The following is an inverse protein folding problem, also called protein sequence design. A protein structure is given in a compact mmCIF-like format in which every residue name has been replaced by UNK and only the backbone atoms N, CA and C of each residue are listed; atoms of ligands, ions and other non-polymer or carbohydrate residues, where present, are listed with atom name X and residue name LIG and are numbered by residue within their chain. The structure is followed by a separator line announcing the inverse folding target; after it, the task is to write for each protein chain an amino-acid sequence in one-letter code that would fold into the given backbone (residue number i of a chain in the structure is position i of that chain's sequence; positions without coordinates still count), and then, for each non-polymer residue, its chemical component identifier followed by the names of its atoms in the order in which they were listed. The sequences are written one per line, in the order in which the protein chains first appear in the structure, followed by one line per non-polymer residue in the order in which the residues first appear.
data_IF_384490096786
#
_entry.id   IF_384490096786
#
_cell.length_a   1.000
_cell.length_b   1.000
_cell.length_c   1.000
_cell.angle_alpha   90.00
_cell.angle_beta   90.00
_cell.angle_gamma   90.00
#
_symmetry.space_group_name_H-M   'P 1'
#
loop_
_entity.id
_entity.type
_entity.pdbx_description
1 polymer ?
#
# COMPACT_ATOMS: atom_id res chain seq x y z
N UNK A 1 19.75 2.54 5.16
CA UNK A 1 18.61 2.81 4.71
C UNK A 1 17.89 3.72 6.02
N UNK A 2 17.34 5.19 5.75
CA UNK A 2 16.55 6.03 6.78
C UNK A 2 15.08 5.86 6.84
N UNK A 3 14.36 6.11 7.42
CA UNK A 3 13.15 6.02 7.29
C UNK A 3 12.52 7.20 6.25
N UNK A 4 11.37 7.03 5.59
CA UNK A 4 10.99 7.62 4.05
C UNK A 4 12.12 7.73 3.25
N UNK A 5 12.87 7.23 2.93
CA UNK A 5 13.50 7.42 1.81
C UNK A 5 13.20 6.26 0.83
N UNK A 6 13.10 4.71 0.94
CA UNK A 6 12.37 3.50 -0.19
C UNK A 6 11.22 3.05 0.05
N UNK A 7 10.48 3.79 -1.19
CA UNK A 7 8.96 3.61 -0.84
C UNK A 7 8.86 2.66 -1.89
N UNK A 8 7.69 1.44 -1.69
CA UNK A 8 7.09 0.86 -2.75
C UNK A 8 5.59 0.81 -2.87
N UNK A 9 5.12 0.69 -4.08
CA UNK A 9 4.30 0.56 -4.29
C UNK A 9 3.83 -0.90 -5.23
N UNK A 10 2.41 -1.37 -4.89
CA UNK A 10 1.52 -2.27 -5.70
C UNK A 10 0.26 -1.79 -5.94
N UNK A 11 -0.61 -2.80 -6.78
CA UNK A 11 -1.92 -3.05 -6.55
C UNK A 11 -2.39 -4.98 -5.74
N UNK A 12 -3.49 -4.68 -5.15
CA UNK A 12 -4.26 -5.75 -5.16
C UNK A 12 -5.45 -5.47 -4.86
N UNK A 13 -5.87 -6.61 -4.97
CA UNK A 13 -7.53 -7.35 -5.79
C UNK A 13 -8.58 -7.54 -4.33
N UNK A 14 -9.27 -7.62 -4.04
CA UNK A 14 -10.40 -8.08 -3.35
C UNK A 14 -11.65 -8.53 -3.84
N UNK A 15 -12.40 -9.22 -3.65
CA UNK A 15 -13.92 -9.53 -4.02
C UNK A 15 -15.08 -9.63 -2.75
N UNK A 16 -15.55 -8.71 -2.93
CA UNK A 16 -17.06 -8.68 -2.45
C UNK A 16 -18.06 -9.07 -3.05
N UNK A 17 -19.32 -9.38 -2.21
CA UNK A 17 -20.72 -10.09 -2.68
C UNK A 17 -22.02 -9.05 -2.79
N UNK A 18 -22.82 -9.07 -3.33
CA UNK A 18 -24.11 -8.22 -3.03
C UNK A 18 -25.03 -9.45 -3.55
N UNK A 19 -26.45 -9.31 -2.92
CA UNK A 19 -27.64 -10.17 -2.93
C UNK A 19 -28.47 -9.11 -3.48
N UNK A 20 -28.98 -9.88 -4.45
CA UNK A 20 -29.83 -8.84 -5.51
C UNK A 20 -31.47 -9.36 -5.11
N UNK A 21 -32.54 -8.48 -5.22
CA UNK A 21 -33.61 -8.49 -4.95
C UNK A 21 -34.02 -10.26 -4.90
N UNK A 22 -33.93 -10.91 -6.07
CA UNK A 22 -34.24 -12.16 -6.16
C UNK A 22 -33.14 -13.50 -5.35
N UNK A 23 -32.79 -13.21 -4.28
CA UNK A 23 -31.31 -13.55 -3.59
C UNK A 23 -30.51 -14.47 -3.88
N UNK A 24 -30.15 -13.66 -5.56
CA UNK A 24 -28.78 -14.00 -6.27
C UNK A 24 -27.66 -13.35 -5.96
N UNK A 25 -26.00 -13.79 -5.34
CA UNK A 25 -24.93 -13.41 -5.65
C UNK A 25 -24.16 -12.63 -6.46
N UNK A 26 -24.05 -11.53 -6.34
CA UNK A 26 -23.15 -10.61 -7.55
C UNK A 26 -21.75 -11.08 -6.98
N UNK A 27 -20.77 -10.99 -7.70
CA UNK A 27 -19.04 -10.82 -7.37
C UNK A 27 -18.98 -9.47 -7.87
N UNK A 28 -18.44 -8.48 -6.74
CA UNK A 28 -17.65 -7.34 -7.49
C UNK A 28 -16.30 -7.42 -6.99
N UNK A 29 -15.81 -6.25 -7.39
CA UNK A 29 -14.25 -6.12 -7.19
C UNK A 29 -13.74 -4.95 -6.04
N UNK A 30 -12.76 -4.73 -5.20
CA UNK A 30 -12.34 -3.81 -5.07
C UNK A 30 -10.86 -3.93 -5.00
N UNK A 31 -10.19 -2.81 -5.00
CA UNK A 31 -8.74 -2.33 -5.31
C UNK A 31 -7.94 -1.44 -3.97
N UNK A 32 -7.24 -2.08 -4.10
CA UNK A 32 -6.32 -1.21 -2.78
C UNK A 32 -4.88 -0.71 -3.62
N UNK A 33 -4.55 0.20 -3.60
CA UNK A 33 -3.39 1.29 -3.95
C UNK A 33 -2.26 1.70 -2.99
N UNK A 34 -1.62 0.83 -1.96
CA UNK A 34 -1.23 1.24 -1.02
C UNK A 34 0.68 1.90 -1.39
N UNK A 35 1.03 2.72 -0.82
CA UNK A 35 2.50 3.07 -0.64
C UNK A 35 3.22 2.96 0.87
N UNK A 36 4.10 1.92 0.67
CA UNK A 36 4.70 1.56 1.84
C UNK A 36 6.41 2.09 2.10
N UNK A 37 6.67 2.30 3.33
CA UNK A 37 8.17 2.62 3.31
C UNK A 37 8.88 1.13 3.79
N UNK A 38 9.90 1.00 2.80
CA UNK A 38 10.85 -0.50 2.90
C UNK A 38 11.42 0.07 4.00
N UNK A 39 11.75 0.84 5.04
CA UNK A 39 12.70 0.63 6.26
C UNK A 39 11.83 0.38 7.25
N UNK A 40 10.42 0.35 7.77
CA UNK A 40 9.82 -0.71 8.61
C UNK A 40 8.44 -0.94 8.22
N UNK A 41 8.15 -1.02 6.93
CA UNK A 41 6.93 -1.72 6.54
C UNK A 41 5.65 -1.00 6.83
N UNK A 42 5.82 0.30 7.12
CA UNK A 42 4.63 0.87 7.45
C UNK A 42 3.89 1.29 6.35
N UNK A 43 2.47 1.38 6.01
CA UNK A 43 1.64 1.88 5.16
C UNK A 43 1.70 3.67 5.19
N UNK A 44 2.03 4.38 4.19
CA UNK A 44 2.01 5.90 4.30
C UNK A 44 0.91 6.18 3.68
N UNK A 45 0.59 5.92 2.80
CA UNK A 45 -0.54 6.70 2.06
C UNK A 45 -0.95 5.05 1.37
N UNK A 46 -2.65 5.35 1.21
CA UNK A 46 -2.94 4.08 0.55
C UNK A 46 -4.36 4.93 -0.14
N UNK A 47 -5.18 4.10 -1.12
CA UNK A 47 -6.67 4.24 -1.60
C UNK A 47 -7.20 3.49 -2.26
N UNK A 48 -8.72 3.21 -1.91
CA UNK A 48 -9.70 2.42 -2.15
C UNK A 48 -10.27 2.28 -3.02
N UNK A 49 -10.70 1.59 -4.25
CA UNK A 49 -11.45 2.11 -5.37
C UNK A 49 -12.23 0.76 -5.68
N UNK A 50 -13.52 1.21 -5.99
CA UNK A 50 -14.29 -0.20 -7.15
C UNK A 50 -13.89 -0.44 -8.37
N UNK A 51 -12.75 -0.15 -9.39
CA UNK A 51 -12.16 -0.26 -9.99
C UNK A 51 -10.63 0.28 -10.14
N UNK A 52 -9.53 -0.03 -11.58
CA UNK A 52 -8.71 0.24 -11.74
C UNK A 52 -8.98 1.94 -11.83
N UNK A 53 -8.00 2.99 -11.19
CA UNK A 53 -7.94 4.02 -10.89
C UNK A 53 -6.73 4.79 -11.10
N UNK A 54 -5.83 5.43 -12.28
CA UNK A 54 -5.44 6.18 -12.17
C UNK A 54 -5.15 7.37 -10.85
N UNK A 55 -6.48 8.29 -10.69
CA UNK A 55 -6.86 8.97 -10.07
C UNK A 55 -6.56 8.82 -8.69
N UNK A 56 -6.93 7.14 -8.06
CA UNK A 56 -6.55 7.15 -7.08
C UNK A 56 -5.60 6.67 -6.52
N UNK A 57 -4.23 6.53 -7.93
CA UNK A 57 -3.33 6.22 -7.53
C UNK A 57 -1.92 7.04 -7.81
N UNK A 58 -2.64 8.41 -8.23
CA UNK A 58 -2.10 9.72 -8.12
C UNK A 58 -1.80 10.13 -6.86
N UNK A 59 -3.27 10.04 -6.32
CA UNK A 59 -3.66 10.93 -5.18
C UNK A 59 -2.84 10.42 -4.25
N UNK A 60 -2.94 8.82 -4.11
CA UNK A 60 -2.23 8.38 -3.09
C UNK A 60 -0.41 8.65 -3.25
N UNK A 61 0.14 8.94 -4.87
CA UNK A 61 1.74 9.04 -4.81
C UNK A 61 1.90 10.67 -4.03
N UNK A 62 0.88 11.76 -4.59
CA UNK A 62 0.61 13.14 -4.11
C UNK A 62 0.72 12.99 -2.27
N UNK A 63 0.46 12.04 -1.67
CA UNK A 63 0.30 12.32 -0.59
C UNK A 63 1.69 11.78 0.34
N UNK A 64 2.17 10.38 -0.15
CA UNK A 64 3.11 9.74 0.30
C UNK A 64 4.44 10.93 -0.05
N UNK A 65 4.03 11.52 -0.98
CA UNK A 65 5.31 12.41 -1.77
C UNK A 65 5.33 13.38 -0.76
N UNK A 66 4.74 14.11 -0.26
CA UNK A 66 4.10 15.06 1.21
C UNK A 66 4.94 14.49 2.26
N UNK A 67 4.16 13.49 2.79
CA UNK A 67 4.67 12.51 3.68
C UNK A 67 6.37 12.03 3.94
N UNK A 68 7.03 12.02 3.15
CA UNK A 68 8.23 11.48 2.72
C UNK A 68 8.95 12.58 2.45
N UNK A 69 8.56 14.40 2.01
CA UNK A 69 9.27 15.07 2.01
C UNK A 69 10.55 15.26 3.22
N UNK A 70 10.58 15.46 4.43
CA UNK A 70 11.12 15.44 5.16
C UNK A 70 12.66 14.05 5.20
N UNK A 71 12.67 13.37 4.40
CA UNK A 71 13.51 12.62 4.26
C UNK A 71 14.86 14.01 3.99
N UNK A 72 15.65 13.53 4.43
CA UNK A 72 16.65 14.48 4.46
C UNK A 72 17.65 13.61 2.98
N UNK A 73 17.78 12.39 2.41
CA UNK A 73 18.34 11.71 1.19
C UNK A 73 17.27 11.94 -0.05
N UNK A 74 18.07 11.35 -1.05
CA UNK A 74 17.12 10.89 -2.45
C UNK A 74 16.24 10.00 -2.38
N UNK A 75 15.34 10.47 -2.41
CA UNK A 75 14.03 9.31 -2.29
C UNK A 75 14.06 8.39 -3.71
N UNK A 76 13.30 7.15 -3.41
CA UNK A 76 13.63 5.88 -4.18
C UNK A 76 11.91 5.48 -4.28
N UNK A 77 11.18 5.60 -5.43
CA UNK A 77 10.34 5.18 -5.64
C UNK A 77 10.01 3.48 -6.39
N UNK A 78 9.98 2.25 -5.41
CA UNK A 78 9.29 1.13 -6.14
C UNK A 78 8.25 0.87 -6.65
N UNK A 79 8.28 0.66 -7.96
CA UNK A 79 7.19 -0.56 -8.25
C UNK A 79 7.22 -1.42 -9.49
N UNK A 80 6.17 -2.41 -9.73
CA UNK A 80 6.24 -3.14 -10.70
C UNK A 80 6.55 -2.04 -12.50
N UNK A 81 6.30 -3.07 -13.72
CA UNK A 81 6.34 -2.28 -14.67
C UNK A 81 4.87 -2.27 -15.05
N UNK A 82 3.66 -1.90 -14.18
CA UNK A 82 2.48 -1.88 -14.28
C UNK A 82 2.12 -0.77 -15.03
N UNK A 83 0.82 -0.69 -15.76
CA UNK A 83 0.54 0.74 -16.40
C UNK A 83 0.32 1.67 -15.95
N UNK A 84 -0.20 1.71 -14.51
CA UNK A 84 -0.18 3.19 -14.00
C UNK A 84 1.17 4.40 -13.61
N UNK A 85 1.95 2.84 -13.31
CA UNK A 85 3.31 3.66 -12.77
C UNK A 85 4.45 4.12 -14.38
N UNK A 86 3.78 3.60 -15.63
CA UNK A 86 4.39 4.05 -16.40
C UNK A 86 3.80 5.63 -17.30
N UNK A 87 2.31 5.81 -16.74
CA UNK A 87 1.44 7.03 -17.16
C UNK A 87 2.66 8.35 -17.02
N UNK A 88 2.93 8.95 -17.74
CA UNK A 88 3.22 10.59 -17.79
C UNK A 88 2.62 11.23 -16.76
N UNK A 89 1.95 11.46 -16.07
CA UNK A 89 1.77 12.06 -14.75
C UNK A 89 2.38 11.51 -13.62
N UNK A 90 2.19 10.13 -13.46
CA UNK A 90 2.82 9.65 -12.10
C UNK A 90 4.53 10.05 -12.73
N UNK A 91 5.29 9.30 -13.74
CA UNK A 91 6.43 10.13 -14.32
C UNK A 91 6.80 11.16 -13.90
N UNK A 92 6.22 11.91 -14.17
CA UNK A 92 6.76 13.47 -14.20
C UNK A 92 6.42 14.13 -12.45
N UNK A 93 5.50 13.58 -12.04
CA UNK A 93 6.12 13.64 -10.75
C UNK A 93 6.72 13.88 -9.47
N UNK A 94 7.29 11.94 -10.45
CA UNK A 94 8.60 11.77 -9.41
C UNK A 94 9.51 12.57 -10.15
N UNK A 95 9.79 13.01 -11.37
CA UNK A 95 10.95 13.61 -11.91
C UNK A 95 10.73 15.44 -11.17
N UNK A 96 9.91 15.57 -10.77
CA UNK A 96 9.64 17.59 -10.33
C UNK A 96 10.19 17.42 -8.84
N UNK A 97 9.63 16.09 -8.40
CA UNK A 97 10.03 16.07 -6.74
C UNK A 97 11.66 15.52 -6.48
N UNK A 98 12.34 14.94 -7.81
CA UNK A 98 13.55 14.87 -7.92
C UNK A 98 13.38 13.64 -7.07
N UNK A 99 12.59 12.05 -7.15
CA UNK A 99 12.46 11.37 -6.89
C UNK A 99 12.85 10.14 -7.95
N UNK A 100 13.90 9.27 -7.72
CA UNK A 100 13.94 8.22 -8.27
C UNK A 100 13.18 7.17 -8.50
N UNK A 101 13.09 6.92 -9.68
CA UNK A 101 11.91 5.62 -10.26
C UNK A 101 12.78 4.44 -10.64
N UNK A 102 12.09 3.75 -9.70
CA UNK A 102 12.66 2.09 -9.91
C UNK A 102 11.61 1.05 -10.53
N UNK A 103 12.28 0.42 -11.21
CA UNK A 103 11.34 -0.64 -11.51
C UNK A 103 11.57 -2.11 -11.94
N UNK A 104 11.02 -2.89 -11.17
CA UNK A 104 11.23 -4.54 -11.12
C UNK A 104 11.79 -4.85 -12.77
N UNK A 105 11.97 -5.85 -13.05
CA UNK A 105 12.31 -6.60 -14.18
C UNK A 105 11.33 -7.34 -14.59
N UNK A 106 10.99 -7.44 -15.55
CA UNK A 106 10.07 -8.24 -16.05
C UNK A 106 9.41 -9.31 -15.77
N UNK A 107 8.77 -10.19 -15.20
CA UNK A 107 8.80 -11.57 -14.31
C UNK A 107 9.91 -12.02 -13.29
N UNK A 108 10.53 -10.77 -12.43
CA UNK A 108 11.17 -11.07 -11.66
C UNK A 108 10.63 -10.47 -10.52
N UNK A 109 10.08 -11.65 -9.28
CA UNK A 109 8.72 -11.28 -8.39
C UNK A 109 9.65 -10.98 -6.87
N UNK A 110 11.30 -11.26 -6.86
CA UNK A 110 12.09 -10.95 -5.59
C UNK A 110 11.62 -9.40 -5.35
N UNK A 111 11.89 -8.55 -6.31
CA UNK A 111 11.62 -6.94 -6.25
C UNK A 111 10.77 -6.14 -5.34
N UNK A 112 9.62 -7.66 -5.50
CA UNK A 112 8.47 -6.61 -4.44
C UNK A 112 7.95 -6.92 -3.55
N UNK A 113 9.12 -8.19 -3.37
CA UNK A 113 8.95 -9.77 -2.07
C UNK A 113 8.25 -8.79 -0.94
N UNK A 114 8.34 -7.50 -0.16
CA UNK A 114 7.74 -6.61 0.92
C UNK A 114 6.30 -6.70 0.86
N UNK A 115 6.21 -5.88 -0.64
CA UNK A 115 4.70 -5.68 -0.68
C UNK A 115 3.90 -7.05 -1.00
N UNK A 116 4.82 -8.10 -1.41
CA UNK A 116 3.83 -8.82 -1.83
C UNK A 116 3.43 -9.95 -0.17
N UNK A 117 4.36 -9.54 0.64
CA UNK A 117 3.86 -10.07 2.08
C UNK A 117 3.50 -9.59 2.87
N UNK A 118 3.46 -8.27 2.57
CA UNK A 118 2.25 -7.28 3.23
C UNK A 118 0.81 -7.63 2.73
N UNK A 119 0.47 -7.92 1.61
CA UNK A 119 -0.63 -8.73 0.83
C UNK A 119 -1.43 -9.68 1.21
N UNK A 120 0.05 -10.38 1.73
CA UNK A 120 -0.52 -12.02 1.97
C UNK A 120 -0.57 -11.74 3.64
N UNK A 121 -0.51 -11.09 4.51
CA UNK A 121 -1.13 -10.92 5.78
C UNK A 121 -1.74 -10.20 5.95
N UNK A 122 -2.17 -9.42 5.24
CA UNK A 122 -3.35 -8.43 5.15
C UNK A 122 -4.41 -9.54 5.01
N UNK A 123 -4.61 -10.02 3.95
CA UNK A 123 -5.38 -10.89 3.54
C UNK A 123 -5.43 -12.40 4.24
N UNK A 124 -4.66 -12.58 4.49
CA UNK A 124 -4.49 -14.02 6.13
C UNK A 124 -5.77 -13.55 7.31
N UNK A 125 -5.29 -12.37 7.95
CA UNK A 125 -5.57 -11.80 8.71
C UNK A 125 -7.30 -11.00 8.98
N UNK A 126 -7.27 -10.60 7.74
CA UNK A 126 -9.25 -10.01 7.61
C UNK A 126 -9.77 -10.93 6.24
N UNK A 127 -9.42 -11.17 5.45
CA UNK A 127 -9.92 -11.47 4.37
C UNK A 127 -10.11 -13.06 4.33
N UNK A 128 -9.22 -13.66 4.37
CA UNK A 128 -9.70 -15.11 4.02
C UNK A 128 -10.43 -15.83 4.96
N UNK A 129 -11.56 -16.71 4.58
CA UNK A 129 -12.48 -17.29 5.53
C UNK A 129 -13.88 -16.34 6.02
N UNK A 130 -13.50 -14.96 5.59
CA UNK A 130 -14.54 -13.96 5.45
C UNK A 130 -15.30 -13.44 4.33
N UNK A 131 -16.82 -13.46 4.27
CA UNK A 131 -17.53 -13.16 3.55
C UNK A 131 -17.67 -12.04 3.21
N UNK A 132 -17.48 -10.58 2.75
CA UNK A 132 -18.01 -9.48 2.61
C UNK A 132 -19.18 -9.18 1.83
N UNK A 133 -20.16 -8.37 1.78
CA UNK A 133 -21.75 -8.37 1.58
C UNK A 133 -21.73 -6.98 0.95
N UNK A 134 -20.74 -5.64 1.40
CA UNK A 134 -20.47 -4.20 0.69
C UNK A 134 -19.29 -4.30 0.69
N UNK A 135 -18.72 -3.18 -0.50
CA UNK A 135 -18.31 -2.07 -0.62
C UNK A 135 -17.75 -1.75 0.59
N UNK A 136 -18.92 -0.93 1.02
CA UNK A 136 -18.69 -0.30 2.70
C UNK A 136 -17.93 -1.06 3.71
N UNK A 137 -18.38 -2.47 3.76
CA UNK A 137 -18.18 -3.16 5.02
C UNK A 137 -16.55 -3.88 4.56
N UNK A 138 -16.32 -4.12 3.25
CA UNK A 138 -15.03 -4.28 2.98
C UNK A 138 -14.08 -3.79 3.12
N UNK A 139 -14.30 -2.26 2.62
CA UNK A 139 -13.42 -1.11 2.65
C UNK A 139 -13.05 -0.42 4.21
N UNK A 140 -14.20 -0.59 4.85
CA UNK A 140 -13.96 -0.11 6.28
C UNK A 140 -12.76 -1.55 7.22
N UNK A 141 -13.13 -2.73 6.62
CA UNK A 141 -12.18 -3.50 7.55
C UNK A 141 -10.70 -3.33 7.14
N UNK A 142 -10.65 -2.82 5.60
CA UNK A 142 -9.16 -2.79 5.49
C UNK A 142 -8.35 -1.57 5.81
N UNK A 143 -9.49 -0.68 5.87
CA UNK A 143 -9.13 0.50 6.88
C UNK A 143 -8.54 -0.18 8.07
N UNK A 144 -9.46 -0.42 8.94
CA UNK A 144 -9.33 -0.35 9.97
C UNK A 144 -7.96 -1.34 10.50
N UNK A 145 -7.64 -2.10 9.05
CA UNK A 145 -6.77 -3.36 9.53
C UNK A 145 -5.25 -2.40 9.26
N UNK A 146 -4.98 -1.78 7.91
CA UNK A 146 -3.95 -0.95 8.09
C UNK A 146 -4.14 -0.52 9.05
N UNK A 147 -4.87 0.95 10.03
CA UNK A 147 -4.59 1.19 10.99
C UNK A 147 -3.90 0.46 12.35
N UNK A 148 -4.67 -0.71 12.64
CA UNK A 148 -3.78 -1.54 13.29
C UNK A 148 -2.22 -2.28 13.09
N UNK A 149 -2.31 -2.85 11.71
CA UNK A 149 -1.17 -2.99 11.48
C UNK A 149 0.57 -1.70 11.77
N UNK A 150 -0.06 -0.70 11.28
CA UNK A 150 0.89 0.29 11.26
C UNK A 150 0.81 0.69 12.98
N UNK A 151 -0.31 0.77 13.60
CA UNK A 151 -0.15 1.24 14.92
C UNK A 151 0.21 0.14 16.49
N UNK A 152 0.30 -0.96 15.70
CA UNK A 152 -0.45 -2.08 17.32
C UNK A 152 0.32 -3.34 16.70
N UNK A 153 0.49 -3.51 15.60
CA UNK A 153 0.73 -5.00 15.11
C UNK A 153 2.08 -5.18 14.99
N UNK A 154 2.93 -6.23 16.00
CA UNK A 154 4.27 -5.99 16.61
C UNK A 154 4.70 -7.19 15.42
N UNK A 155 6.21 -6.57 14.94
CA UNK A 155 6.89 -7.59 14.20
C UNK A 155 8.13 -7.75 15.02
N UNK A 156 8.83 -9.30 14.96
CA UNK A 156 9.65 -9.50 15.76
C UNK A 156 11.64 -8.40 14.82
N UNK A 157 10.88 -8.45 13.47
CA UNK A 157 11.82 -7.87 12.94
C UNK A 157 12.51 -6.29 13.34
N UNK A 158 11.22 -5.77 13.94
CA UNK A 158 11.19 -4.26 14.54
C UNK A 158 11.32 -4.22 15.97
N UNK A 159 11.81 -5.57 16.69
CA UNK A 159 12.24 -5.55 18.20
C UNK A 159 10.72 -5.78 18.39
N UNK A 160 9.73 -6.57 17.95
CA UNK A 160 8.30 -6.43 18.85
C UNK A 160 7.75 -5.20 18.99
N UNK A 161 7.76 -3.95 17.56
CA UNK A 161 7.31 -3.23 18.16
C UNK A 161 6.44 -2.59 16.84
N UNK A 162 5.21 -2.34 16.63
CA UNK A 162 4.78 -2.12 15.60
C UNK A 162 5.56 -0.87 14.52
N UNK A 163 5.18 -0.89 13.02
CA UNK A 163 6.07 0.11 12.24
C UNK A 163 6.11 1.35 12.74
N UNK A 164 5.03 2.18 13.08
CA UNK A 164 5.01 3.30 13.55
C UNK A 164 5.66 3.20 15.22
N UNK A 165 5.50 2.73 16.04
CA UNK A 165 6.35 2.88 17.28
C UNK A 165 7.55 2.33 17.37
N UNK A 166 8.39 1.77 16.08
CA UNK A 166 9.67 1.31 15.21
C UNK A 166 10.14 2.50 15.04
N UNK A 167 9.22 3.53 14.18
CA UNK A 167 10.06 4.54 13.96
C UNK A 167 10.09 5.82 14.85
N UNK A 168 9.02 5.82 15.82
CA UNK A 168 8.94 6.64 16.85
C UNK A 168 9.71 6.39 17.91
N UNK A 169 10.26 5.22 18.17
CA UNK A 169 11.75 4.84 18.81
C UNK A 169 13.44 5.55 18.85
N UNK A 170 12.83 5.83 16.94
CA UNK A 170 14.20 6.18 16.75
C UNK A 170 14.54 7.49 17.03
N UNK A 171 13.17 8.54 16.82
CA UNK A 171 13.45 10.08 16.85
C UNK A 171 13.50 10.25 18.54
N UNK A 172 13.63 9.37 19.40
CA UNK A 172 13.64 9.83 20.80
C UNK A 172 15.25 9.09 21.39
N UNK A 173 15.91 8.92 20.15
CA UNK A 173 17.89 8.60 20.76
C UNK A 173 18.39 9.68 20.70
#
# INVERSE_FOLDING_TARGET
TVPHQKITTDTTEFKYYEVDAQGHLTQHKLYLDPFMDMFNGEILSYRIGNRPSAENILEAQAEVIRITADCPYRRTFHSDQGWAYQMKSYVRKLKQERIFQSMSRKGTCLDNAVMENFFGLLKQEMYYGVVYYSYEELKSAIEQYIKYYNEQRIKEKLGWKSPVQYRLSLSAA
#
